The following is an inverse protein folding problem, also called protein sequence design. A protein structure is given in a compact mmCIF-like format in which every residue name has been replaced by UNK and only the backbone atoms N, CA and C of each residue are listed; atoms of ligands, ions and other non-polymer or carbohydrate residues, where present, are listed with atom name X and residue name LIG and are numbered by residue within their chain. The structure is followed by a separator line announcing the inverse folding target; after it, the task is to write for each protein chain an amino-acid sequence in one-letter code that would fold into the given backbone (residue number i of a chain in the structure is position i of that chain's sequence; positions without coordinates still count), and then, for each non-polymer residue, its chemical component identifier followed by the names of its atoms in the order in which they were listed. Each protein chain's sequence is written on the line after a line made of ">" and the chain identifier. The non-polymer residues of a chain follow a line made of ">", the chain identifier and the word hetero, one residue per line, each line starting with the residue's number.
data_IF_769221882448
#
_entry.id   IF_769221882448
#
_cell.length_a   1.000
_cell.length_b   1.000
_cell.length_c   1.000
_cell.angle_alpha   90.00
_cell.angle_beta   90.00
_cell.angle_gamma   90.00
#
_symmetry.space_group_name_H-M   'P 1'
#
loop_
_entity.id
_entity.type
_entity.pdbx_description
1 polymer ?
#
# COMPACT_ATOMS: atom_id res chain seq x y z
N UNK A 1 5.88 -9.18 -1.53
CA UNK A 1 4.61 -9.98 -2.07
C UNK A 1 3.77 -9.10 -2.16
N UNK A 2 2.91 -8.51 -1.73
CA UNK A 2 1.61 -7.55 -2.19
C UNK A 2 2.12 -5.92 -2.48
N UNK A 3 3.17 -5.52 -2.88
CA UNK A 3 3.49 -4.26 -3.73
C UNK A 3 2.68 -3.02 -2.83
N UNK A 4 2.88 -3.19 -1.36
CA UNK A 4 2.43 -2.24 -0.70
C UNK A 4 2.95 -1.93 0.56
N UNK A 5 4.19 -0.64 0.61
CA UNK A 5 4.97 -0.18 0.78
C UNK A 5 4.91 0.21 2.84
N UNK A 6 3.78 0.82 2.67
CA UNK A 6 3.07 1.43 4.19
C UNK A 6 2.89 0.05 5.06
N UNK A 7 1.95 -0.69 4.35
CA UNK A 7 1.54 -2.21 5.09
C UNK A 7 3.13 -3.16 5.08
N UNK A 8 4.12 -3.13 4.48
CA UNK A 8 4.85 -3.93 4.39
C UNK A 8 5.99 -3.25 5.95
N UNK A 9 6.10 -1.95 5.72
CA UNK A 9 6.40 -1.82 7.47
C UNK A 9 5.97 -1.73 8.41
N UNK A 10 4.38 -1.40 8.26
CA UNK A 10 3.83 -1.68 9.66
C UNK A 10 3.67 -3.65 9.98
N UNK A 11 3.58 -3.93 9.21
CA UNK A 11 3.49 -5.61 9.82
C UNK A 11 4.96 -5.99 10.16
N UNK A 12 6.49 -5.48 9.22
CA UNK A 12 7.29 -5.65 9.38
C UNK A 12 7.89 -4.89 11.20
N UNK A 13 7.36 -3.61 11.84
CA UNK A 13 7.77 -3.10 12.78
C UNK A 13 7.04 -4.17 13.89
N UNK A 14 5.91 -4.90 13.41
CA UNK A 14 5.57 -6.20 14.56
C UNK A 14 5.54 -7.13 14.44
N UNK A 15 6.25 -8.08 13.72
CA UNK A 15 6.67 -9.24 13.50
C UNK A 15 8.62 -9.49 13.64
N UNK A 16 9.03 -8.56 12.71
CA UNK A 16 10.56 -8.65 12.53
C UNK A 16 10.76 -7.09 12.33
N UNK A 17 11.25 -6.33 13.51
CA UNK A 17 11.66 -4.65 13.90
C UNK A 17 13.01 -5.15 12.98
N UNK A 18 13.85 -5.86 13.24
CA UNK A 18 15.28 -6.15 13.24
C UNK A 18 15.60 -6.25 11.64
N UNK A 19 14.29 -6.63 10.77
CA UNK A 19 14.66 -6.20 9.08
C UNK A 19 13.75 -5.66 8.56
N UNK A 20 13.54 -4.21 9.23
CA UNK A 20 13.09 -3.24 8.70
C UNK A 20 13.93 -2.78 7.33
N UNK A 21 15.03 -2.17 7.71
CA UNK A 21 15.66 -1.45 6.80
C UNK A 21 15.99 -2.21 5.80
N UNK A 22 16.38 -3.31 5.36
CA UNK A 22 16.15 -4.26 4.70
C UNK A 22 14.73 -4.47 3.56
N UNK A 23 13.97 -4.61 4.64
CA UNK A 23 12.25 -4.79 3.56
C UNK A 23 11.64 -3.81 3.04
N UNK A 24 11.72 -2.59 3.90
CA UNK A 24 11.37 -1.40 3.29
C UNK A 24 12.48 -0.89 2.22
N UNK A 25 13.83 -1.18 1.87
CA UNK A 25 14.63 -0.52 1.11
C UNK A 25 14.22 -2.01 -0.61
N UNK A 26 13.70 -3.28 -0.05
CA UNK A 26 13.51 -4.18 -0.98
C UNK A 26 12.09 -3.51 -1.71
N UNK A 27 11.10 -3.34 -0.44
CA UNK A 27 9.91 -3.16 -1.10
C UNK A 27 9.51 -2.11 -2.23
N UNK A 28 10.50 -0.83 -1.61
CA UNK A 28 10.43 0.00 -3.06
C UNK A 28 11.03 0.06 -3.72
N UNK A 29 12.18 -0.54 -3.91
CA UNK A 29 13.00 -1.06 -5.33
C UNK A 29 12.36 -1.83 -6.06
N UNK A 30 11.55 -2.85 -5.31
CA UNK A 30 10.90 -4.28 -6.55
C UNK A 30 9.75 -3.23 -7.26
N UNK A 31 8.83 -2.71 -5.87
CA UNK A 31 7.87 -1.53 -6.72
C UNK A 31 8.14 -0.65 -7.84
N UNK A 32 9.10 -0.27 -7.66
CA UNK A 32 9.93 0.60 -9.22
C UNK A 32 10.21 -0.25 -10.44
N UNK A 33 10.69 -1.61 -9.65
CA UNK A 33 10.93 -2.65 -10.96
C UNK A 33 9.89 -3.52 -11.51
N UNK A 34 8.61 -2.93 -11.22
CA UNK A 34 7.39 -3.37 -11.86
C UNK A 34 6.95 -3.21 -13.22
N UNK A 35 7.37 -2.36 -14.03
CA UNK A 35 7.53 -1.92 -15.02
C UNK A 35 8.33 -3.04 -15.83
N UNK A 36 9.70 -3.41 -15.50
CA UNK A 36 10.81 -4.35 -15.97
C UNK A 36 9.98 -5.43 -15.94
N UNK A 37 9.31 -6.18 -14.56
CA UNK A 37 8.72 -7.25 -14.08
C UNK A 37 8.23 -7.87 -14.99
N UNK A 38 6.59 -7.19 -14.66
CA UNK A 38 5.60 -7.36 -15.41
C UNK A 38 5.43 -7.95 -16.78
N UNK A 39 5.98 -6.75 -17.57
CA UNK A 39 5.64 -7.26 -18.88
C UNK A 39 5.82 -8.51 -19.38
N UNK A 40 7.54 -8.90 -19.33
CA UNK A 40 8.12 -10.22 -19.36
C UNK A 40 7.12 -11.27 -19.42
N UNK A 41 6.41 -11.64 -17.68
CA UNK A 41 5.74 -12.45 -16.86
C UNK A 41 4.27 -12.42 -17.71
N UNK A 42 3.54 -11.22 -18.52
CA UNK A 42 2.76 -11.03 -18.78
C UNK A 42 2.70 -11.49 -20.56
N UNK A 43 3.66 -11.56 -20.89
CA UNK A 43 4.01 -11.71 -22.41
C UNK A 43 3.88 -13.46 -22.28
N UNK A 44 4.71 -14.15 -21.65
CA UNK A 44 5.51 -15.40 -21.47
C UNK A 44 3.95 -16.08 -20.70
N UNK A 45 2.47 -15.54 -19.44
CA UNK A 45 2.00 -16.71 -19.73
C UNK A 45 0.76 -16.21 -20.24
N UNK A 46 0.32 -14.83 -20.60
CA UNK A 46 -1.09 -15.10 -21.50
C UNK A 46 -1.09 -14.84 -23.17
N UNK A 47 -2.01 -14.76 -23.70
CA UNK A 47 -2.43 -15.77 -25.70
C UNK A 47 -2.29 -14.19 -25.92
N UNK A 48 -2.37 -14.17 -27.41
CA UNK A 48 -2.62 -12.76 -27.79
C UNK A 48 -3.93 -12.30 -27.90
N UNK A 49 -5.09 -13.63 -28.28
CA UNK A 49 -6.32 -13.60 -27.52
C UNK A 49 -6.98 -13.37 -27.06
N UNK A 50 -6.46 -13.40 -25.55
CA UNK A 50 -6.62 -12.97 -24.10
C UNK A 50 -6.27 -11.75 -23.81
N UNK A 51 -5.04 -10.97 -24.68
CA UNK A 51 -5.16 -9.78 -24.63
C UNK A 51 -5.57 -8.65 -25.47
N UNK A 52 -6.81 -8.92 -26.41
CA UNK A 52 -7.36 -8.06 -27.74
C UNK A 52 -8.67 -8.71 -26.93
N UNK A 53 -9.46 -9.12 -25.40
CA UNK A 53 -10.66 -8.92 -24.91
C UNK A 53 -10.85 -7.12 -25.31
N UNK A 54 -12.13 -6.90 -25.06
CA UNK A 54 -12.43 -5.52 -25.22
C UNK A 54 -12.86 -5.71 -23.90
N UNK A 55 -12.99 -4.57 -23.12
CA UNK A 55 -13.06 -4.37 -21.42
C UNK A 55 -14.61 -3.24 -21.83
N UNK A 56 -15.68 -4.26 -20.96
CA UNK A 56 -16.90 -3.13 -20.82
C UNK A 56 -16.60 -1.50 -20.20
N UNK A 57 -17.17 -0.22 -20.73
CA UNK A 57 -17.27 0.46 -19.64
C UNK A 57 -17.57 0.39 -18.38
N UNK A 58 -17.18 1.22 -17.37
CA UNK A 58 -17.26 1.03 -15.81
C UNK A 58 -19.17 1.21 -15.52
N UNK A 59 -19.68 1.07 -14.74
CA UNK A 59 -20.50 0.93 -14.17
C UNK A 59 -20.75 2.80 -13.74
N UNK A 60 -21.48 3.39 -13.87
CA UNK A 60 -21.76 5.08 -12.98
C UNK A 60 -21.90 4.67 -11.70
N UNK A 61 -21.06 4.75 -10.33
CA UNK A 61 -21.32 4.67 -8.97
C UNK A 61 -21.77 6.19 -9.09
N UNK A 62 -23.03 5.71 -7.78
CA UNK A 62 -23.64 6.79 -6.90
C UNK A 62 -22.86 7.65 -6.10
N UNK A 63 -23.10 8.71 -5.78
CA UNK A 63 -21.96 9.33 -4.39
C UNK A 63 -22.91 8.42 -3.14
N UNK A 64 -23.80 8.11 -2.99
CA UNK A 64 -23.92 7.39 -1.82
C UNK A 64 -23.54 6.16 -1.82
N UNK A 65 -23.00 5.54 -2.86
CA UNK A 65 -22.72 3.81 -2.74
C UNK A 65 -20.58 4.46 -2.41
N UNK A 66 -20.60 5.83 -2.99
CA UNK A 66 -18.90 5.62 -3.00
C UNK A 66 -18.89 6.00 -0.91
N UNK A 67 -19.68 6.67 -0.48
CA UNK A 67 -19.87 7.15 0.71
C UNK A 67 -20.15 5.87 1.81
N UNK A 68 -20.95 4.74 1.35
CA UNK A 68 -21.49 3.55 2.35
C UNK A 68 -20.08 2.78 2.19
N UNK A 69 -19.97 2.85 1.15
CA UNK A 69 -18.71 1.88 0.52
C UNK A 69 -17.64 1.82 1.86
N UNK A 70 -17.09 2.80 2.11
CA UNK A 70 -15.80 2.67 3.43
C UNK A 70 -16.48 2.58 4.93
N UNK A 71 -17.45 2.42 5.26
CA UNK A 71 -18.11 2.33 6.37
C UNK A 71 -18.85 0.68 6.51
N UNK A 72 -19.04 0.23 5.43
CA UNK A 72 -19.36 -0.89 5.12
C UNK A 72 -18.34 -2.33 5.59
N UNK A 73 -17.46 -1.56 4.63
CA UNK A 73 -15.71 -2.43 4.54
C UNK A 73 -15.39 -2.33 5.94
N UNK A 74 -15.20 -1.48 6.88
CA UNK A 74 -14.80 -1.09 7.58
C UNK A 74 -15.10 -1.74 8.82
N UNK A 75 -16.41 -1.92 8.87
CA UNK A 75 -17.51 -2.40 9.61
C UNK A 75 -17.49 -4.44 9.70
N UNK A 76 -16.67 -5.03 7.94
CA UNK A 76 -17.58 -5.92 8.39
C UNK A 76 -15.42 -6.63 8.30
N UNK A 77 -14.64 -5.60 7.67
CA UNK A 77 -13.31 -6.35 7.92
C UNK A 77 -13.08 -6.42 9.68
N UNK A 78 -13.39 -5.33 10.40
CA UNK A 78 -13.45 -5.07 11.89
C UNK A 78 -13.77 -5.97 12.82
N UNK A 79 -15.50 -7.28 11.98
CA UNK A 79 -16.01 -8.21 12.75
C UNK A 79 -15.12 -9.59 12.27
N UNK A 80 -14.64 -9.35 10.86
CA UNK A 80 -14.04 -11.17 10.45
C UNK A 80 -12.61 -10.96 10.87
N UNK A 81 -11.79 -9.70 10.79
CA UNK A 81 -10.27 -10.16 11.07
C UNK A 81 -9.91 -9.19 12.12
N UNK A 82 -9.97 -8.53 13.28
CA UNK A 82 -10.10 -7.34 14.22
C UNK A 82 -8.48 -6.91 13.97
N UNK A 83 -7.76 -8.15 13.42
CA UNK A 83 -6.17 -7.40 13.62
C UNK A 83 -5.81 -6.60 12.12
N UNK A 84 -6.29 -7.14 11.05
CA UNK A 84 -6.31 -5.73 9.87
C UNK A 84 -7.34 -4.57 10.19
N UNK A 85 -8.21 -4.22 11.24
CA UNK A 85 -8.70 -3.28 11.25
C UNK A 85 -8.18 -1.78 11.45
N UNK A 86 -7.10 -1.67 12.26
CA UNK A 86 -6.27 -0.64 12.15
C UNK A 86 -5.95 -0.22 10.48
N UNK A 87 -5.31 -1.35 10.04
CA UNK A 87 -4.98 -0.93 8.65
C UNK A 87 -6.17 -0.29 7.83
N UNK A 88 -7.08 -0.88 7.51
CA UNK A 88 -7.72 -1.12 6.81
C UNK A 88 -9.29 0.22 6.65
N UNK A 89 -9.41 0.25 8.80
CA UNK A 89 -9.51 1.50 8.77
C UNK A 89 -9.50 2.87 8.77
N UNK A 90 -8.08 3.08 8.62
CA UNK A 90 -7.14 4.39 8.33
C UNK A 90 -7.31 4.67 7.03
N UNK A 91 -7.10 3.39 6.07
CA UNK A 91 -7.19 3.34 4.59
C UNK A 91 -8.61 4.41 4.23
N UNK A 92 -10.01 3.43 4.78
CA UNK A 92 -11.05 3.69 4.54
C UNK A 92 -11.45 4.79 5.17
N UNK A 93 -11.00 5.78 6.17
CA UNK A 93 -10.98 6.76 6.62
C UNK A 93 -10.64 8.05 5.65
N UNK A 94 -9.45 7.69 4.91
CA UNK A 94 -9.14 8.45 4.07
C UNK A 94 -10.05 8.60 2.51
N UNK A 95 -10.67 7.57 2.64
CA UNK A 95 -11.53 7.61 1.48
C UNK A 95 -12.91 8.29 1.92
N UNK A 96 -13.35 7.83 2.93
CA UNK A 96 -14.35 8.27 3.07
C UNK A 96 -14.24 10.44 3.37
N UNK A 97 -13.17 10.68 4.07
CA UNK A 97 -12.65 12.23 3.83
C UNK A 97 -12.53 12.95 2.16
N UNK A 98 -12.31 12.06 1.52
CA UNK A 98 -12.63 12.34 0.04
C UNK A 98 -14.10 12.51 -0.40
N UNK A 99 -15.20 11.36 -0.07
CA UNK A 99 -16.29 11.31 -0.64
C UNK A 99 -17.22 11.56 0.13
N UNK A 100 -17.17 12.27 1.10
CA UNK A 100 -18.12 12.24 2.08
C UNK A 100 -18.96 14.07 1.70
N UNK A 101 -17.72 14.95 0.73
CA UNK A 101 -17.88 16.34 0.07
C UNK A 101 -18.05 16.99 0.92
N UNK A 102 -17.71 17.18 2.40
CA UNK A 102 -17.88 18.40 3.33
C UNK A 102 -16.54 17.94 4.32
N UNK A 103 -15.44 17.34 3.92
CA UNK A 103 -14.39 18.00 4.77
C UNK A 103 -12.91 17.97 3.44
N UNK A 104 -13.51 18.72 2.47
CA UNK A 104 -12.14 19.29 1.75
C UNK A 104 -11.21 19.86 1.99
N UNK A 105 -11.03 20.58 3.12
CA UNK A 105 -9.61 21.15 3.11
C UNK A 105 -8.76 19.98 4.38
N UNK A 106 -9.67 18.93 4.97
CA UNK A 106 -9.27 17.99 5.69
C UNK A 106 -8.18 16.70 4.51
N UNK A 107 -9.16 16.64 3.83
CA UNK A 107 -8.78 15.52 2.23
C UNK A 107 -7.70 16.29 1.50
N UNK A 108 -7.27 17.17 1.57
CA UNK A 108 -6.17 18.38 0.82
C UNK A 108 -5.66 18.04 1.63
N UNK A 109 -5.18 18.28 3.15
CA UNK A 109 -4.36 18.01 4.12
C UNK A 109 -4.06 17.05 4.41
N UNK A 110 -4.55 15.98 4.34
CA UNK A 110 -4.27 14.90 4.62
C UNK A 110 -3.34 13.90 3.12
N UNK A 111 -4.27 14.06 2.08
CA UNK A 111 -3.25 13.65 0.90
C UNK A 111 -1.84 14.63 0.19
N UNK A 112 -1.89 15.73 0.54
CA UNK A 112 -0.44 16.50 1.05
C UNK A 112 0.27 16.85 1.68
N UNK A 113 0.01 18.00 2.35
CA UNK A 113 0.80 18.32 3.45
C UNK A 113 1.11 17.36 4.25
N UNK A 114 0.30 16.54 5.38
CA UNK A 114 0.52 15.53 6.19
C UNK A 114 1.34 14.08 5.79
N UNK A 115 0.44 13.97 4.47
CA UNK A 115 1.34 12.58 3.91
C UNK A 115 3.13 12.80 3.84
N UNK A 116 3.40 14.52 3.12
CA UNK A 116 4.85 15.08 2.99
C UNK A 116 5.04 14.65 4.19
N UNK A 117 4.88 15.12 5.01
CA UNK A 117 5.66 15.53 6.52
C UNK A 117 5.84 14.00 7.33
N UNK A 118 4.56 13.04 7.20
CA UNK A 118 5.08 11.35 7.56
C UNK A 118 5.75 10.98 7.29
N UNK A 119 5.46 11.02 5.30
CA UNK A 119 6.38 10.22 4.38
C UNK A 119 8.09 10.85 4.64
N UNK A 120 8.77 12.08 4.91
CA UNK A 120 10.16 12.51 5.55
C UNK A 120 10.47 12.05 6.94
N UNK A 121 10.05 11.77 8.24
CA UNK A 121 10.04 11.04 9.15
C UNK A 121 10.37 9.56 9.24
N UNK A 122 8.93 9.24 8.21
CA UNK A 122 9.28 7.58 7.81
C UNK A 122 10.31 7.14 6.91
N UNK A 123 10.86 7.85 6.01
CA UNK A 123 11.89 8.23 5.49
C UNK A 123 13.64 7.71 6.43
N UNK A 124 13.28 9.10 7.37
CA UNK A 124 14.49 9.28 8.08
C UNK A 124 14.34 8.22 9.09
N UNK A 125 13.33 7.87 9.43
CA UNK A 125 13.20 7.27 10.73
C UNK A 125 13.89 5.28 9.94
N UNK A 126 13.16 4.90 9.17
CA UNK A 126 13.70 3.68 7.72
C UNK A 126 14.93 3.57 7.87
N UNK A 127 15.76 4.50 7.15
CA UNK A 127 17.09 5.12 7.06
C UNK A 127 17.98 4.58 8.07
N UNK A 128 17.61 5.29 9.34
CA UNK A 128 18.23 5.26 10.30
C UNK A 128 18.24 3.72 10.95
N UNK A 129 17.13 2.67 10.41
CA UNK A 129 17.37 1.40 11.01
C UNK A 129 18.09 0.40 9.72
N UNK A 130 18.58 1.12 8.69
CA UNK A 130 19.37 0.34 7.67
C UNK A 130 20.97 0.12 8.24
N UNK A 131 21.53 -0.17 9.67
CA UNK A 131 22.87 -0.15 10.06
C UNK A 131 23.70 -1.26 9.41
N UNK A 132 24.52 -1.05 9.15
CA UNK A 132 25.73 -2.21 8.53
C UNK A 132 25.44 -3.22 9.18
N UNK A 133 25.55 -3.73 10.06
CA UNK A 133 25.27 -4.93 10.67
C UNK A 133 24.20 -5.69 10.85
N UNK A 134 22.86 -5.21 9.99
CA UNK A 134 22.15 -5.66 9.81
C UNK A 134 21.65 -5.50 8.34
N UNK A 135 22.52 -4.59 7.68
CA UNK A 135 22.07 -4.32 6.28
C UNK A 135 22.89 -5.77 5.77
N UNK A 136 24.36 -5.93 6.05
CA UNK A 136 25.23 -6.89 5.03
C UNK A 136 25.28 -7.75 6.20
N UNK A 137 24.01 -8.51 5.94
CA UNK A 137 23.52 -10.33 6.44
C UNK A 137 23.41 -11.17 5.54
N UNK A 138 23.93 -12.44 5.88
CA UNK A 138 23.09 -13.65 4.48
C UNK A 138 21.47 -13.46 4.39
N UNK A 139 21.22 -13.45 5.84
CA UNK A 139 19.53 -12.95 5.68
C UNK A 139 19.02 -11.96 4.51
N UNK A 140 19.73 -10.53 4.58
CA UNK A 140 19.13 -9.63 3.68
C UNK A 140 19.56 -10.15 2.65
N UNK A 141 20.47 -10.92 1.59
CA UNK A 141 20.55 -11.51 0.37
C UNK A 141 19.33 -11.99 0.21
N UNK A 142 18.85 -13.00 0.86
CA UNK A 142 17.59 -13.80 0.82
C UNK A 142 16.23 -12.91 0.63
N UNK A 143 16.13 -11.76 0.86
CA UNK A 143 15.33 -10.61 0.69
C UNK A 143 14.90 -10.01 -0.25
N UNK A 144 16.38 -9.23 -1.03
CA UNK A 144 16.84 -8.64 -1.88
C UNK A 144 16.57 -9.76 -3.09
#
# INVERSE_FOLDING_TARGET
>A
GGADGPTAIYVTLRLAPQLLGPIAVAAYSYMALVPVIQPPIMKALTTKKERQISMEQLRPVSKTEKIIFPIVVTIFVSLLVPSAAPLIGMLMFGNLLKECGVTERLSKTAQNELMNIVTIFLGVSVGATATADIFLTWQTIGIL
#
